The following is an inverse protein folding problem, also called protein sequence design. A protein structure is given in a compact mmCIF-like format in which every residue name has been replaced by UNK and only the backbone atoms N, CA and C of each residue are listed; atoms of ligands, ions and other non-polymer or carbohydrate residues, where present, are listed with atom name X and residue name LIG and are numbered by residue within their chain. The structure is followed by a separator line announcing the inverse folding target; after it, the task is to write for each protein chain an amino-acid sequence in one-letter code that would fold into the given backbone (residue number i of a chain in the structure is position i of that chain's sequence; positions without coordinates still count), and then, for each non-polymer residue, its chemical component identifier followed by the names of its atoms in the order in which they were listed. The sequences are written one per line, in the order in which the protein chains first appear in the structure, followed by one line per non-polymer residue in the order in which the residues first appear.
data_IF_288712230370
#
_entry.id   IF_288712230370
#
_cell.length_a   1.000
_cell.length_b   1.000
_cell.length_c   1.000
_cell.angle_alpha   90.00
_cell.angle_beta   90.00
_cell.angle_gamma   90.00
#
_symmetry.space_group_name_H-M   'P 1'
#
loop_
_entity.id
_entity.type
_entity.pdbx_description
1 polymer ?
#
# COMPACT_ATOMS: atom_id res chain seq x y z
N UNK A 1 25.87 3.29 -5.73
CA UNK A 1 24.75 3.55 -6.43
C UNK A 1 24.57 3.24 -7.79
N UNK A 2 23.63 2.77 -8.67
CA UNK A 2 23.41 2.14 -10.31
C UNK A 2 23.54 4.05 -10.43
N UNK A 3 24.73 4.11 -11.69
CA UNK A 3 24.48 5.85 -12.01
C UNK A 3 23.95 6.17 -12.75
N UNK A 4 23.37 5.16 -13.82
CA UNK A 4 22.59 5.34 -14.80
C UNK A 4 21.02 5.95 -14.25
N UNK A 5 21.09 5.93 -13.38
CA UNK A 5 19.33 6.41 -12.23
C UNK A 5 19.51 7.74 -11.81
N UNK A 6 20.54 8.48 -11.70
CA UNK A 6 21.12 9.11 -10.60
C UNK A 6 20.34 10.81 -11.11
N UNK A 7 20.24 10.69 -12.81
CA UNK A 7 19.69 11.83 -13.58
C UNK A 7 18.31 11.77 -13.78
N UNK A 8 17.89 10.69 -13.38
CA UNK A 8 15.83 10.83 -13.02
C UNK A 8 15.75 11.44 -11.80
N UNK A 9 16.58 11.88 -11.15
CA UNK A 9 16.40 12.44 -9.49
C UNK A 9 17.24 13.77 -9.60
N UNK A 10 16.93 14.97 -10.21
CA UNK A 10 17.90 16.19 -10.21
C UNK A 10 17.95 16.80 -9.34
N UNK A 11 16.92 16.89 -7.95
CA UNK A 11 17.30 17.44 -6.46
C UNK A 11 18.50 16.77 -5.76
N UNK A 12 19.08 15.76 -6.29
CA UNK A 12 20.38 15.06 -5.31
C UNK A 12 21.88 15.85 -5.18
N UNK A 13 21.63 16.54 -6.91
CA UNK A 13 22.54 17.54 -7.14
C UNK A 13 22.72 18.58 -6.08
N UNK A 14 21.50 19.08 -4.87
CA UNK A 14 21.60 19.87 -3.89
C UNK A 14 21.71 19.47 -2.80
N UNK A 15 21.65 17.82 -2.55
CA UNK A 15 20.77 18.04 -1.33
C UNK A 15 21.63 16.12 -1.13
N UNK A 16 22.38 15.72 0.45
CA UNK A 16 22.14 14.46 0.21
C UNK A 16 20.55 13.86 1.46
N UNK A 17 19.90 13.49 0.37
CA UNK A 17 18.32 12.96 0.63
C UNK A 17 18.46 12.12 1.75
N UNK A 18 18.64 11.60 2.44
CA UNK A 18 18.33 10.66 3.77
C UNK A 18 16.85 10.44 4.34
N UNK A 19 15.74 10.90 3.93
CA UNK A 19 13.94 11.37 3.97
C UNK A 19 13.61 9.94 3.14
N UNK A 20 13.87 9.09 2.46
CA UNK A 20 13.07 8.59 1.60
C UNK A 20 11.75 7.52 2.22
N UNK A 21 12.21 7.33 3.42
CA UNK A 21 11.13 6.63 4.60
C UNK A 21 9.71 7.37 4.60
N UNK A 22 9.97 8.29 4.22
CA UNK A 22 8.71 9.55 4.49
C UNK A 22 7.82 9.95 2.86
N UNK A 23 8.90 10.35 2.01
CA UNK A 23 8.58 10.43 0.68
C UNK A 23 9.51 10.37 0.14
N UNK A 24 9.50 9.15 -0.88
CA UNK A 24 10.39 9.10 -1.64
C UNK A 24 10.75 10.23 -3.08
N UNK A 25 11.77 10.87 -3.96
CA UNK A 25 11.99 11.29 -4.82
C UNK A 25 11.34 10.90 -6.03
N UNK A 26 10.54 11.40 -6.99
CA UNK A 26 9.96 10.89 -8.22
C UNK A 26 10.92 10.88 -9.26
N UNK A 27 11.19 10.09 -9.69
CA UNK A 27 11.88 10.06 -11.32
C UNK A 27 11.00 10.76 -12.34
N UNK A 28 12.45 11.05 -13.21
CA UNK A 28 11.64 11.74 -14.40
C UNK A 28 11.07 11.43 -15.27
N UNK A 29 10.90 9.79 -15.51
CA UNK A 29 10.00 9.12 -16.39
C UNK A 29 8.95 9.20 -15.76
N UNK A 30 8.45 8.72 -14.19
CA UNK A 30 7.17 8.57 -13.82
C UNK A 30 6.46 10.26 -14.00
N UNK A 31 7.65 11.26 -13.84
CA UNK A 31 6.56 12.70 -13.59
C UNK A 31 6.29 12.95 -15.04
N UNK A 32 6.93 12.49 -16.34
CA UNK A 32 6.04 12.68 -17.70
C UNK A 32 4.93 11.93 -17.89
N UNK A 33 5.27 10.87 -17.59
CA UNK A 33 3.61 10.12 -17.62
C UNK A 33 2.77 10.43 -16.81
N UNK A 34 2.80 10.57 -15.82
CA UNK A 34 1.40 11.31 -14.86
C UNK A 34 1.12 12.89 -15.39
N UNK A 35 2.16 13.75 -15.95
CA UNK A 35 1.69 15.06 -16.53
C UNK A 35 0.89 15.03 -17.73
N UNK A 36 1.33 14.02 -18.94
CA UNK A 36 0.76 13.50 -19.88
C UNK A 36 -0.29 13.03 -20.23
N UNK A 37 -0.76 11.86 -18.86
CA UNK A 37 -2.10 11.65 -18.48
C UNK A 37 -3.08 13.01 -18.09
N UNK A 38 -2.46 13.62 -17.22
CA UNK A 38 -3.27 15.31 -16.84
C UNK A 38 -3.73 15.64 -17.99
N UNK A 39 -3.02 15.95 -18.79
CA UNK A 39 -2.68 16.88 -19.94
C UNK A 39 -3.50 16.57 -21.20
N UNK A 40 -3.80 15.29 -20.99
CA UNK A 40 -4.89 14.40 -22.06
C UNK A 40 -6.50 14.80 -22.05
N UNK A 41 -6.03 14.76 -20.44
CA UNK A 41 -7.67 14.53 -19.55
C UNK A 41 -7.82 16.50 -19.91
N UNK A 42 -7.26 17.07 -19.11
CA UNK A 42 -7.80 18.66 -19.25
C UNK A 42 -8.06 18.87 -20.54
N UNK A 43 -7.03 18.35 -21.65
CA UNK A 43 -7.58 18.93 -22.87
C UNK A 43 -8.92 18.41 -23.57
N UNK A 44 -8.89 17.29 -23.56
CA UNK A 44 -9.77 16.21 -23.70
C UNK A 44 -11.15 16.06 -23.21
N UNK A 45 -10.90 15.86 -21.89
CA UNK A 45 -12.03 15.75 -21.02
C UNK A 45 -12.04 14.07 -21.12
N UNK A 46 -13.64 13.65 -21.07
CA UNK A 46 -13.94 12.17 -21.35
C UNK A 46 -13.57 11.72 -22.67
N UNK A 47 -13.40 12.54 -23.52
CA UNK A 47 -13.05 12.20 -24.95
C UNK A 47 -12.03 11.46 -25.04
N UNK A 48 -11.05 11.42 -23.93
CA UNK A 48 -9.65 10.68 -23.91
C UNK A 48 -9.70 9.55 -23.62
N UNK A 49 -11.14 9.02 -22.71
CA UNK A 49 -11.13 7.47 -21.70
C UNK A 49 -12.22 7.15 -22.69
N UNK A 50 -11.58 6.67 -24.19
CA UNK A 50 -12.38 5.69 -25.08
C UNK A 50 -12.72 4.62 -23.93
N UNK A 51 -13.64 3.35 -24.42
CA UNK A 51 -14.31 2.33 -23.43
C UNK A 51 -13.27 1.48 -23.34
N UNK A 52 -11.76 1.37 -24.43
CA UNK A 52 -10.87 0.46 -24.43
C UNK A 52 -9.68 1.46 -23.77
N UNK A 53 -9.79 2.60 -23.37
CA UNK A 53 -8.84 3.13 -22.17
C UNK A 53 -9.00 2.97 -21.15
N UNK A 54 -11.03 2.87 -20.78
CA UNK A 54 -11.56 2.82 -19.52
C UNK A 54 -11.14 1.36 -19.11
N UNK A 55 -11.20 0.21 -20.17
CA UNK A 55 -11.49 -0.97 -19.41
C UNK A 55 -9.56 -1.42 -19.31
N UNK A 56 -8.56 -0.60 -19.97
CA UNK A 56 -7.63 -0.80 -19.72
C UNK A 56 -6.81 0.10 -18.91
N UNK A 57 -7.80 1.08 -17.95
CA UNK A 57 -6.22 1.64 -17.26
C UNK A 57 -5.36 1.75 -16.55
N UNK A 58 -5.78 0.66 -16.00
CA UNK A 58 -4.43 -0.40 -14.32
C UNK A 58 -4.28 -1.29 -15.27
N UNK A 59 -4.79 -1.67 -16.40
CA UNK A 59 -4.38 -3.48 -16.73
C UNK A 59 -2.49 -3.66 -17.08
N UNK A 60 -1.94 -2.43 -17.51
CA UNK A 60 -0.57 -2.45 -17.76
C UNK A 60 0.13 -2.60 -16.28
N UNK A 61 -0.88 -1.41 -15.10
CA UNK A 61 0.18 -1.79 -14.09
C UNK A 61 -0.06 -2.86 -12.81
N UNK A 62 -1.17 -3.50 -13.28
CA UNK A 62 -1.63 -4.62 -12.59
C UNK A 62 -0.45 -5.93 -13.49
N UNK A 63 -0.19 -6.16 -14.54
CA UNK A 63 0.80 -6.63 -15.22
C UNK A 63 2.17 -6.54 -14.75
N UNK A 64 2.54 -5.58 -14.39
CA UNK A 64 3.93 -5.03 -14.10
C UNK A 64 4.28 -5.06 -12.49
N UNK A 65 2.74 -4.97 -11.77
CA UNK A 65 2.55 -5.32 -10.34
C UNK A 65 3.18 -7.04 -10.07
N UNK A 66 2.03 -7.03 -10.87
CA UNK A 66 2.37 -9.06 -10.52
C UNK A 66 3.95 -9.85 -10.76
N UNK A 67 4.43 -9.41 -11.59
CA UNK A 67 5.62 -9.50 -12.74
C UNK A 67 6.54 -8.91 -11.38
N UNK A 68 6.33 -7.71 -10.38
CA UNK A 68 7.24 -7.36 -9.43
C UNK A 68 7.14 -8.25 -7.76
N UNK A 69 6.46 -8.24 -7.73
CA UNK A 69 5.50 -9.27 -6.77
C UNK A 69 5.67 -10.38 -6.85
N UNK A 70 5.40 -11.33 -7.92
CA UNK A 70 5.37 -12.78 -8.20
C UNK A 70 4.73 -13.24 -8.06
N UNK A 71 2.85 -12.83 -8.29
CA UNK A 71 1.87 -13.02 -8.52
C UNK A 71 1.21 -13.25 -9.55
N UNK A 72 0.34 -13.60 -9.84
CA UNK A 72 -1.04 -13.31 -11.04
C UNK A 72 -1.37 -11.92 -11.11
N UNK A 73 -1.90 -11.39 -12.27
CA UNK A 73 -2.61 -10.59 -12.57
C UNK A 73 -4.47 -10.50 -12.22
N UNK A 74 -4.68 -11.42 -11.71
CA UNK A 74 -6.17 -11.57 -11.19
C UNK A 74 -5.65 -11.11 -9.54
N UNK A 75 -4.79 -11.23 -9.43
CA UNK A 75 -4.37 -11.28 -7.48
C UNK A 75 -4.30 -9.67 -7.28
N UNK A 76 -3.86 -9.27 -8.26
CA UNK A 76 -3.65 -7.03 -8.20
C UNK A 76 -5.00 -6.42 -8.22
N UNK A 77 -4.97 -5.91 -6.82
CA UNK A 77 -6.13 -4.52 -6.68
C UNK A 77 -5.41 -3.32 -6.77
N UNK A 78 -5.71 -2.45 -7.34
CA UNK A 78 -5.35 -1.22 -7.25
C UNK A 78 -6.31 0.08 -6.29
N UNK A 79 -5.31 0.67 -5.67
CA UNK A 79 -6.13 1.76 -4.43
C UNK A 79 -4.95 3.08 -4.43
N UNK A 80 -5.56 4.00 -4.13
CA UNK A 80 -5.15 5.07 -3.98
C UNK A 80 -3.92 5.64 -2.85
N UNK A 81 -4.06 4.48 -1.66
CA UNK A 81 -3.21 3.89 -0.87
C UNK A 81 -3.33 3.04 0.14
N UNK A 82 -2.07 2.75 1.02
CA UNK A 82 -2.15 1.36 1.71
C UNK A 82 -3.47 1.89 2.95
N UNK A 83 -3.59 2.74 3.01
CA UNK A 83 -4.39 3.32 4.32
C UNK A 83 -5.89 2.91 3.34
N UNK A 84 -6.19 3.75 2.36
CA UNK A 84 -7.93 3.00 2.10
C UNK A 84 -7.49 1.47 1.68
N UNK A 85 -6.30 0.90 1.27
CA UNK A 85 -6.41 -0.53 0.57
C UNK A 85 -6.94 -1.35 1.86
N UNK A 86 -5.89 -1.13 3.29
CA UNK A 86 -6.55 -1.52 4.24
C UNK A 86 -7.37 -1.25 5.22
N UNK A 87 -8.14 -0.16 5.06
CA UNK A 87 -9.76 0.02 5.29
C UNK A 87 -10.91 -0.75 4.72
N UNK A 88 -10.57 -0.85 3.57
CA UNK A 88 -11.31 -1.32 2.64
C UNK A 88 -11.27 -3.11 3.12
N UNK A 89 -10.09 -3.69 3.36
CA UNK A 89 -10.13 -5.14 3.40
C UNK A 89 -10.61 -5.14 5.41
N UNK A 90 -10.27 -4.48 5.89
CA UNK A 90 -10.96 -4.30 7.25
C UNK A 90 -12.68 -4.63 7.65
N UNK A 91 -13.07 -3.23 6.87
CA UNK A 91 -15.07 -3.43 6.19
C UNK A 91 -15.31 -4.63 5.96
N UNK A 92 -14.58 -5.43 4.59
CA UNK A 92 -14.87 -6.35 4.53
C UNK A 92 -15.08 -7.96 4.50
N UNK A 93 -13.80 -7.80 5.56
CA UNK A 93 -13.43 -8.63 6.62
C UNK A 93 -14.57 -9.24 7.58
N UNK A 94 -15.07 -10.53 7.37
CA UNK A 94 -16.45 -10.95 7.99
C UNK A 94 -16.14 -12.14 9.44
N UNK A 95 -16.98 -12.44 9.91
CA UNK A 95 -16.79 -13.41 11.18
C UNK A 95 -16.78 -12.88 12.59
N UNK A 96 -16.52 -13.10 13.51
CA UNK A 96 -16.49 -12.58 14.80
C UNK A 96 -14.84 -13.43 15.43
N UNK A 97 -14.24 -12.76 16.13
CA UNK A 97 -12.85 -13.24 16.59
C UNK A 97 -12.05 -11.62 16.75
N UNK A 98 -10.78 -12.06 17.43
CA UNK A 98 -9.85 -11.33 17.27
C UNK A 98 -9.17 -11.06 15.96
N UNK A 99 -8.33 -9.50 15.81
CA UNK A 99 -7.43 -9.56 15.12
C UNK A 99 -6.07 -9.74 15.84
N UNK A 100 -4.95 -10.16 15.56
CA UNK A 100 -3.31 -9.87 16.06
C UNK A 100 -3.13 -8.72 15.19
N UNK A 101 -2.57 -7.73 16.08
CA UNK A 101 -0.93 -7.23 15.26
C UNK A 101 -0.26 -6.84 16.65
N UNK A 102 1.34 -5.74 15.90
CA UNK A 102 2.11 -5.47 16.98
C UNK A 102 2.20 -4.69 17.20
N UNK A 103 2.87 -3.55 18.83
CA UNK A 103 2.59 -2.24 19.04
C UNK A 103 3.71 -1.23 18.22
N UNK A 104 4.86 -1.96 17.38
CA UNK A 104 5.37 -1.08 16.44
C UNK A 104 4.90 -1.24 15.13
N UNK A 105 3.76 -1.71 14.54
CA UNK A 105 3.39 -1.24 13.41
C UNK A 105 3.35 0.45 13.19
N UNK A 106 2.86 0.63 11.62
CA UNK A 106 2.81 2.05 11.24
C UNK A 106 0.96 2.28 11.80
N UNK A 107 0.89 3.60 12.02
CA UNK A 107 -1.06 3.58 12.85
C UNK A 107 -2.01 3.27 11.67
N UNK A 108 -1.77 3.58 9.99
CA UNK A 108 -1.96 2.85 8.75
C UNK A 108 -2.39 1.57 9.21
N UNK A 109 -1.86 0.34 9.61
CA UNK A 109 -1.83 -0.37 9.44
C UNK A 109 -2.62 -1.09 10.81
N UNK A 110 -2.49 -0.38 11.88
CA UNK A 110 -3.35 -0.68 13.16
C UNK A 110 -4.71 -0.02 13.39
N UNK A 111 -4.56 0.97 12.65
CA UNK A 111 -5.86 1.82 13.30
C UNK A 111 -7.04 2.10 12.93
N UNK A 112 -7.26 0.72 11.30
CA UNK A 112 -8.35 0.49 10.50
C UNK A 112 -9.34 -0.73 11.75
N UNK A 113 -7.95 -1.80 12.16
CA UNK A 113 -8.70 -2.66 12.97
C UNK A 113 -9.50 -1.94 14.34
N UNK A 114 -8.45 -1.63 14.52
CA UNK A 114 -8.95 -0.96 16.27
C UNK A 114 -10.41 -0.15 15.75
N UNK A 115 -10.91 0.55 14.68
CA UNK A 115 -11.61 1.70 14.47
C UNK A 115 -13.16 0.17 14.16
N UNK A 116 -12.68 -0.74 13.40
CA UNK A 116 -13.69 -1.66 12.53
C UNK A 116 -13.54 -2.95 13.85
N UNK A 117 -13.00 -3.01 14.72
CA UNK A 117 -13.40 -4.09 16.12
C UNK A 117 -14.46 -3.37 16.73
N UNK A 118 -14.32 -1.84 17.11
CA UNK A 118 -15.06 -1.50 18.11
C UNK A 118 -16.67 -1.60 17.10
N UNK A 119 -16.71 -1.40 15.86
CA UNK A 119 -18.44 -1.67 15.15
C UNK A 119 -18.78 -3.04 15.41
N UNK A 120 -17.36 -4.20 14.63
CA UNK A 120 -18.15 -5.81 14.75
C UNK A 120 -17.91 -6.22 16.26
N UNK A 121 -17.64 -5.68 17.68
CA UNK A 121 -17.03 -6.33 18.59
C UNK A 121 -16.10 -7.56 18.71
N UNK A 122 -14.91 -6.87 17.71
CA UNK A 122 -14.01 -7.42 17.40
C UNK A 122 -13.16 -7.34 18.68
N UNK A 123 -12.15 -8.06 19.31
CA UNK A 123 -10.97 -8.01 19.89
C UNK A 123 -10.01 -7.66 18.80
N UNK A 124 -8.34 -6.40 19.10
CA UNK A 124 -7.58 -6.61 19.04
C UNK A 124 -6.36 -6.37 20.00
N UNK A 125 -5.72 -7.46 19.75
CA UNK A 125 -4.68 -8.10 20.37
C UNK A 125 -3.05 -7.28 19.98
N UNK A 126 -2.17 -6.04 20.62
CA UNK A 126 -1.54 -5.71 20.00
C UNK A 126 -0.05 -6.49 20.90
N UNK A 127 0.51 -7.74 20.86
CA UNK A 127 1.90 -7.76 20.44
C UNK A 127 2.87 -6.77 21.21
N UNK A 128 3.55 -6.90 22.43
CA UNK A 128 4.65 -5.66 22.37
C UNK A 128 5.55 -6.37 21.50
N UNK A 129 6.45 -5.37 21.68
CA UNK A 129 7.43 -5.24 21.15
C UNK A 129 8.94 -5.52 22.38
N UNK A 130 10.13 -5.88 21.91
CA UNK A 130 11.11 -5.89 22.89
C UNK A 130 12.19 -5.09 21.89
N UNK A 131 12.96 -4.07 22.67
CA UNK A 131 13.92 -3.26 21.81
C UNK A 131 13.17 -3.12 20.53
N UNK A 132 12.22 -2.83 19.83
CA UNK A 132 11.43 -2.35 18.63
C UNK A 132 11.41 -3.88 17.70
N UNK A 133 11.86 -4.88 18.47
CA UNK A 133 11.26 -6.26 17.62
C UNK A 133 10.50 -6.72 18.54
N UNK A 134 9.72 -7.52 17.49
CA UNK A 134 8.31 -8.57 18.09
C UNK A 134 9.03 -10.07 18.14
N UNK A 135 9.03 -10.39 19.37
CA UNK A 135 9.63 -12.02 19.03
C UNK A 135 8.46 -12.53 18.69
N UNK A 136 9.00 -13.51 17.64
CA UNK A 136 7.90 -14.87 16.94
C UNK A 136 7.02 -15.79 17.97
N UNK A 137 7.52 -16.40 18.82
CA UNK A 137 7.14 -17.02 20.08
C UNK A 137 6.08 -16.52 20.72
N UNK A 138 6.30 -14.99 21.13
CA UNK A 138 5.19 -14.20 21.84
C UNK A 138 3.85 -13.81 20.85
N UNK A 139 4.56 -13.42 19.51
CA UNK A 139 3.40 -13.82 18.24
C UNK A 139 2.18 -14.68 18.23
N UNK A 140 3.12 -16.12 17.98
CA UNK A 140 2.59 -17.59 17.58
C UNK A 140 1.33 -17.89 18.73
N UNK A 141 2.01 -16.95 20.18
CA UNK A 141 1.13 -17.87 21.45
C UNK A 141 -0.46 -16.93 21.42
N UNK A 142 -0.52 -15.81 20.38
CA UNK A 142 -1.80 -14.98 20.58
C UNK A 142 -2.55 -15.58 19.06
N UNK A 143 -2.20 -16.44 18.29
CA UNK A 143 -2.66 -17.15 17.71
C UNK A 143 -3.16 -18.26 17.56
N UNK A 144 -4.75 -18.07 17.40
CA UNK A 144 -5.48 -19.73 17.49
C UNK A 144 -6.67 -19.45 16.78
N UNK A 145 -7.95 -20.71 17.01
CA UNK A 145 -8.77 -20.70 16.09
C UNK A 145 -9.70 -19.15 16.48
N UNK A 146 -9.64 -18.61 17.00
CA UNK A 146 -10.36 -17.45 16.68
C UNK A 146 -9.79 -16.30 15.89
N UNK A 147 -8.68 -16.44 15.56
CA UNK A 147 -7.68 -15.54 15.20
C UNK A 147 -8.47 -14.73 13.57
N UNK A 148 -8.88 -14.03 12.91
CA UNK A 148 -9.16 -13.65 12.02
C UNK A 148 -8.17 -12.83 10.88
N UNK A 149 -7.31 -12.51 11.69
CA UNK A 149 -6.21 -11.82 10.91
C UNK A 149 -5.21 -11.67 11.68
N UNK A 150 -4.16 -11.05 11.23
CA UNK A 150 -2.58 -10.93 11.87
C UNK A 150 -1.87 -10.13 10.88
#
# INVERSE_FOLDING_TARGET
MRRDLINDFPFIEKVIYLNTASIGLVPTPVLRAVREFIENLFIKGTTYLSEEIEENIYEELRVKAAKLLGCETDEIAVFSSVSEALNSIAWALRGKGKIVTTDVEFPTVVYPWIRVAKDKGWKVVLVRSKNCLVDEVDLLKVIDEDTLAI
#
